data_IF_770111633235
#
_entry.id   IF_770111633235
#
_cell.length_a   1.000
_cell.length_b   1.000
_cell.length_c   1.000
_cell.angle_alpha   90.00
_cell.angle_beta   90.00
_cell.angle_gamma   90.00
#
_symmetry.space_group_name_H-M   'P 1'
#
loop_
_entity.id
_entity.type
_entity.pdbx_description
1 polymer ?
#
# COMPACT_ATOMS: atom_id res chain seq x y z
N UNK A 1 54.56 21.45 -14.32
CA UNK A 1 53.87 22.38 -15.59
C UNK A 1 52.82 21.52 -16.60
N UNK A 2 51.73 22.33 -16.71
CA UNK A 2 50.91 21.67 -17.75
C UNK A 2 50.06 20.48 -17.73
N UNK A 3 48.31 19.66 -17.63
CA UNK A 3 47.35 21.08 -18.17
C UNK A 3 46.49 20.53 -18.50
N UNK A 4 45.18 20.37 -18.63
CA UNK A 4 43.97 20.01 -19.26
C UNK A 4 42.85 19.73 -18.75
N UNK A 5 41.45 20.55 -18.71
CA UNK A 5 39.80 19.84 -18.38
C UNK A 5 39.41 19.26 -19.73
N UNK A 6 37.84 18.97 -19.66
CA UNK A 6 37.06 18.42 -18.41
C UNK A 6 36.71 17.23 -19.57
N UNK A 7 35.28 16.79 -18.42
CA UNK A 7 34.32 16.01 -19.30
C UNK A 7 32.92 16.38 -17.91
N UNK A 8 31.77 16.53 -18.35
CA UNK A 8 31.07 16.40 -17.46
C UNK A 8 30.12 15.33 -17.88
N UNK A 9 29.71 14.63 -16.46
CA UNK A 9 28.87 13.51 -16.99
C UNK A 9 28.96 12.55 -14.71
N UNK A 10 28.22 12.11 -14.23
CA UNK A 10 28.54 11.47 -13.06
C UNK A 10 29.05 10.03 -13.43
N UNK A 11 30.35 10.46 -12.85
CA UNK A 11 31.56 8.78 -13.25
C UNK A 11 30.88 7.89 -12.14
N UNK A 12 30.54 6.77 -12.77
CA UNK A 12 30.58 5.43 -12.05
C UNK A 12 31.68 5.24 -10.77
N UNK A 13 31.77 4.95 -9.90
CA UNK A 13 32.81 4.59 -8.66
C UNK A 13 33.79 5.29 -8.37
N UNK A 14 33.69 5.65 -7.07
CA UNK A 14 34.31 4.95 -5.83
C UNK A 14 34.09 5.73 -4.74
N UNK A 15 32.87 4.82 -3.98
CA UNK A 15 32.72 4.43 -2.63
C UNK A 15 32.18 3.38 -2.66
N UNK A 16 33.12 2.00 -1.90
CA UNK A 16 32.61 1.04 -1.83
C UNK A 16 31.69 1.01 -0.51
N UNK A 17 30.61 2.15 -0.57
CA UNK A 17 29.58 2.28 -0.07
C UNK A 17 28.89 0.98 1.01
N UNK A 18 28.37 1.22 1.92
CA UNK A 18 27.44 -0.15 2.72
C UNK A 18 26.38 0.57 2.01
N UNK A 19 26.31 0.19 0.61
CA UNK A 19 25.24 -0.52 -0.18
C UNK A 19 25.19 -2.28 -0.01
N UNK A 20 24.20 -2.62 1.07
CA UNK A 20 23.99 -3.64 1.48
C UNK A 20 23.10 -3.32 2.72
N UNK A 21 21.58 -3.54 1.80
CA UNK A 21 20.41 -3.98 2.90
C UNK A 21 19.63 -2.87 3.31
N UNK A 22 19.28 -1.81 2.19
CA UNK A 22 17.41 -1.55 2.62
C UNK A 22 17.16 -2.96 2.10
N UNK A 23 17.15 -3.98 3.13
CA UNK A 23 16.26 -4.85 3.05
C UNK A 23 15.53 -4.67 4.08
N UNK A 24 14.03 -4.30 3.70
CA UNK A 24 13.17 -3.57 4.81
C UNK A 24 12.18 -2.86 4.57
N UNK A 25 12.12 -2.75 3.49
CA UNK A 25 10.58 -2.46 2.74
C UNK A 25 10.18 -2.89 0.98
N UNK A 26 9.28 -4.18 0.90
CA UNK A 26 9.56 -4.98 -0.01
C UNK A 26 8.72 -4.80 -1.25
N UNK A 27 9.21 -3.24 -1.42
CA UNK A 27 8.79 -2.17 -3.38
C UNK A 27 9.78 -2.66 -4.07
N UNK A 28 8.92 -3.91 -4.78
CA UNK A 28 9.90 -4.16 -6.26
C UNK A 28 8.92 -4.66 -7.38
N UNK A 29 8.09 -3.22 -7.85
CA UNK A 29 7.45 -3.57 -8.99
C UNK A 29 5.80 -3.91 -8.88
N UNK A 30 5.53 -4.56 -7.89
CA UNK A 30 4.29 -4.79 -7.27
C UNK A 30 3.22 -3.56 -6.74
N UNK A 31 4.31 -2.46 -6.01
CA UNK A 31 3.96 -0.64 -5.83
C UNK A 31 3.68 -0.44 -6.72
N UNK A 32 4.52 -0.04 -7.82
CA UNK A 32 4.10 0.80 -8.90
C UNK A 32 2.66 0.38 -9.79
N UNK A 33 2.26 -0.67 -10.03
CA UNK A 33 0.77 -0.99 -10.79
C UNK A 33 0.18 -0.68 -9.77
N UNK A 34 0.02 -0.63 -8.44
CA UNK A 34 -0.71 -0.75 -7.40
C UNK A 34 -1.21 1.10 -7.40
N UNK A 35 0.21 1.70 -7.31
CA UNK A 35 -0.06 3.36 -7.31
C UNK A 35 -0.63 3.32 -8.84
N UNK A 36 -0.60 3.07 -9.85
CA UNK A 36 -1.03 3.61 -10.97
C UNK A 36 -2.10 3.32 -10.82
N UNK A 37 -2.78 2.20 -10.47
CA UNK A 37 -4.84 2.11 -10.21
C UNK A 37 -5.04 3.33 -9.71
N UNK A 38 -4.31 3.64 -7.86
CA UNK A 38 -4.96 4.10 -6.92
C UNK A 38 -5.10 5.56 -7.78
N UNK A 39 -3.95 6.31 -8.44
CA UNK A 39 -3.86 7.61 -9.41
C UNK A 39 -5.24 7.78 -9.99
N UNK A 40 -5.60 6.88 -10.38
CA UNK A 40 -6.62 6.57 -11.41
C UNK A 40 -8.24 7.02 -10.42
N UNK A 41 -8.26 6.85 -9.02
CA UNK A 41 -9.75 7.04 -8.21
C UNK A 41 -9.74 8.57 -7.77
N UNK A 42 -10.77 8.95 -7.56
CA UNK A 42 -11.32 10.48 -7.07
C UNK A 42 -12.05 10.54 -5.50
N UNK A 43 -12.45 9.34 -5.34
CA UNK A 43 -13.18 8.98 -4.08
C UNK A 43 -11.93 9.77 -2.86
N UNK A 44 -12.98 9.49 -1.58
CA UNK A 44 -12.28 10.15 -0.40
C UNK A 44 -10.97 9.52 0.02
N UNK A 45 -10.81 7.99 0.08
CA UNK A 45 -9.79 6.99 -0.09
C UNK A 45 -9.76 6.08 -1.16
N UNK A 46 -8.79 6.44 -1.77
CA UNK A 46 -7.97 5.29 -2.82
C UNK A 46 -8.16 4.15 -3.00
N UNK A 47 -7.53 3.78 -1.51
CA UNK A 47 -7.59 2.48 -0.90
C UNK A 47 -7.59 2.31 0.27
N UNK A 48 -8.00 1.39 1.24
CA UNK A 48 -7.59 0.99 2.77
C UNK A 48 -6.87 -0.02 2.42
N UNK A 49 -5.94 -0.17 3.87
CA UNK A 49 -4.96 -1.74 3.74
C UNK A 49 -4.46 -1.55 5.00
N UNK A 50 -4.24 -2.58 5.76
CA UNK A 50 -3.86 -3.21 6.69
C UNK A 50 -2.32 -2.37 7.27
N UNK A 51 -2.49 -1.95 8.24
CA UNK A 51 -1.47 -1.61 9.14
C UNK A 51 -1.29 -0.25 8.28
N UNK A 52 -0.82 0.89 9.38
CA UNK A 52 -0.32 2.36 9.02
C UNK A 52 0.79 2.24 8.25
N UNK A 53 2.00 1.65 8.45
CA UNK A 53 2.93 1.93 7.75
C UNK A 53 3.25 1.54 6.77
N UNK A 54 2.34 0.20 5.61
CA UNK A 54 2.12 0.08 4.43
C UNK A 54 1.07 1.17 3.88
N UNK A 55 0.42 1.37 4.52
CA UNK A 55 -0.90 2.20 4.18
C UNK A 55 -0.27 3.85 3.53
N UNK A 56 0.93 4.48 4.83
CA UNK A 56 1.14 5.89 4.57
C UNK A 56 2.23 5.66 3.03
N UNK A 57 3.13 4.74 3.03
CA UNK A 57 4.16 4.80 1.95
C UNK A 57 3.01 4.35 0.39
N UNK A 58 1.80 3.93 0.36
CA UNK A 58 1.20 3.80 -0.80
C UNK A 58 0.37 5.45 -0.77
N UNK A 59 0.00 6.23 0.32
CA UNK A 59 -0.47 7.18 0.19
C UNK A 59 0.63 8.22 -0.39
N UNK A 60 1.74 8.30 -0.05
CA UNK A 60 2.69 8.88 -0.19
C UNK A 60 3.28 8.56 -1.99
N UNK A 61 3.34 7.61 -2.12
CA UNK A 61 3.57 6.67 -3.40
C UNK A 61 2.84 7.51 -4.69
N UNK A 62 1.65 7.36 -4.12
CA UNK A 62 0.16 7.87 -4.77
C UNK A 62 -0.53 9.03 -5.48
N UNK A 63 0.14 9.95 -3.84
CA UNK A 63 -0.37 10.84 -4.32
C UNK A 63 -1.52 10.82 -3.45
N UNK A 64 -2.36 9.80 -3.34
CA UNK A 64 -4.01 9.55 -2.70
C UNK A 64 -3.68 9.20 -1.27
N UNK A 65 -4.96 9.72 -0.82
CA UNK A 65 -5.23 9.17 0.29
C UNK A 65 -5.63 7.88 0.68
N UNK A 66 -5.29 7.03 1.57
CA UNK A 66 -5.25 5.84 1.56
C UNK A 66 -5.51 5.40 2.83
N UNK A 67 -6.74 4.83 3.65
CA UNK A 67 -7.19 4.42 4.71
C UNK A 67 -6.64 3.18 5.32
N UNK A 68 -5.69 3.75 6.71
CA UNK A 68 -4.87 2.44 7.25
C UNK A 68 -6.13 2.03 8.22
N UNK A 69 -5.75 0.85 7.76
CA UNK A 69 -6.72 -0.45 9.04
C UNK A 69 -5.83 -0.99 10.19
N UNK A 70 -6.16 -0.89 10.81
CA UNK A 70 -5.29 -0.65 12.46
C UNK A 70 -4.34 -0.30 12.57
N UNK A 71 -3.30 0.08 13.71
CA UNK A 71 -2.53 0.43 14.22
C UNK A 71 -1.33 -0.14 14.52
N UNK A 72 -0.27 -0.11 14.58
CA UNK A 72 1.04 -0.87 14.78
C UNK A 72 1.07 -1.85 15.36
N UNK A 73 0.07 -2.12 16.46
CA UNK A 73 -0.47 -3.57 17.02
C UNK A 73 -1.61 -4.14 16.92
N UNK A 74 -2.63 -3.76 16.01
CA UNK A 74 -3.78 -3.92 15.50
C UNK A 74 -4.94 -3.65 16.24
N UNK A 75 -4.25 -3.01 17.50
CA UNK A 75 -5.64 -2.36 18.42
C UNK A 75 -6.09 -1.17 18.32
N UNK A 76 -5.48 -0.38 17.47
CA UNK A 76 -6.15 0.43 16.98
C UNK A 76 -7.60 0.66 16.24
N UNK A 77 -7.98 1.22 17.16
CA UNK A 77 -10.03 0.87 16.66
C UNK A 77 -10.15 1.93 16.01
N UNK A 78 -9.63 2.04 14.69
CA UNK A 78 -9.51 2.92 13.72
C UNK A 78 -9.81 2.05 12.10
N UNK A 79 -10.97 1.66 11.54
CA UNK A 79 -12.03 1.50 11.74
C UNK A 79 -12.93 0.18 11.93
N UNK A 80 -13.81 0.48 12.54
CA UNK A 80 -14.76 -0.74 12.95
C UNK A 80 -14.92 -1.69 11.87
N UNK A 81 -15.28 -2.53 11.92
CA UNK A 81 -16.01 -3.82 10.50
C UNK A 81 -17.55 -2.88 10.55
N UNK A 82 -17.97 -2.24 10.99
CA UNK A 82 -19.41 -2.18 10.74
C UNK A 82 -18.49 -0.34 9.91
N UNK A 83 -18.07 -0.05 10.36
CA UNK A 83 -18.26 1.64 9.74
C UNK A 83 -16.92 1.55 8.07
N UNK A 84 -16.31 0.39 8.62
CA UNK A 84 -15.71 0.00 6.69
C UNK A 84 -17.01 -0.24 5.68
N UNK A 85 -18.10 -1.31 6.63
CA UNK A 85 -19.03 -1.41 5.48
C UNK A 85 -19.73 -0.13 4.96
N UNK A 86 -19.90 0.59 6.03
CA UNK A 86 -19.96 2.33 5.83
C UNK A 86 -20.10 2.98 5.01
N UNK A 87 -18.14 2.88 5.02
CA UNK A 87 -17.68 3.99 3.73
C UNK A 87 -17.31 2.71 2.45
N UNK A 88 -17.35 1.83 2.26
CA UNK A 88 -17.70 1.27 1.11
C UNK A 88 -19.25 1.30 0.63
N UNK A 89 -20.46 1.24 1.48
CA UNK A 89 -21.32 1.52 0.66
C UNK A 89 -21.99 3.11 0.90
N UNK A 90 -21.07 4.08 0.75
CA UNK A 90 -21.12 5.38 1.17
C UNK A 90 -20.61 5.30 -0.34
N UNK A 91 -19.72 4.68 -0.82
CA UNK A 91 -18.59 5.11 -1.81
C UNK A 91 -17.00 5.67 -1.72
N UNK A 92 -16.95 5.98 -0.20
CA UNK A 92 -15.94 6.73 0.52
C UNK A 92 -14.34 6.23 -0.18
N UNK A 93 -14.66 4.69 0.19
CA UNK A 93 -13.34 3.58 -0.31
C UNK A 93 -13.29 3.04 -1.37
N UNK A 94 -12.09 2.79 -2.31
CA UNK A 94 -12.85 2.22 -3.71
C UNK A 94 -11.67 0.80 -3.76
N UNK A 95 -10.47 1.36 -3.08
CA UNK A 95 -9.88 -0.55 -3.21
C UNK A 95 -9.75 -0.79 -1.90
N UNK A 96 -9.63 -2.07 -1.60
CA UNK A 96 -8.46 -3.05 -0.51
C UNK A 96 -7.42 -3.31 -1.06
N UNK A 97 -6.60 -2.92 -0.70
CA UNK A 97 -5.22 -3.44 -0.75
C UNK A 97 -5.25 -4.59 0.74
N UNK A 98 -4.93 -5.95 0.30
CA UNK A 98 -4.41 -7.24 1.08
C UNK A 98 -2.72 -6.88 1.17
N UNK A 99 -2.58 -6.39 2.77
CA UNK A 99 -1.22 -6.63 3.61
C UNK A 99 -0.57 -7.95 2.99
N UNK A 100 0.81 -8.01 2.87
CA UNK A 100 1.52 -9.11 2.63
C UNK A 100 1.49 -9.76 4.43
N UNK A 101 1.31 -11.83 3.99
CA UNK A 101 1.06 -12.19 5.06
C UNK A 101 2.55 -12.31 5.94
N UNK A 102 3.08 -11.07 5.98
CA UNK A 102 4.99 -10.96 6.65
C UNK A 102 4.94 -10.00 7.55
N UNK A 103 4.02 -9.07 7.65
CA UNK A 103 3.75 -7.82 8.41
C UNK A 103 3.42 -8.01 9.91
N UNK A 104 4.72 -8.07 10.88
CA UNK A 104 4.51 -8.10 12.55
C UNK A 104 3.64 -7.37 12.57
N UNK A 105 2.35 -7.53 13.20
CA UNK A 105 1.00 -6.97 13.81
C UNK A 105 0.03 -7.54 13.05
N UNK A 106 -0.23 -8.26 11.56
CA UNK A 106 -1.24 -8.58 10.83
C UNK A 106 -1.69 -10.05 11.43
N UNK A 107 -3.23 -9.33 11.59
CA UNK A 107 -3.78 -10.55 11.79
C UNK A 107 -4.90 -10.58 13.35
N UNK A 108 -4.79 -10.01 14.30
CA UNK A 108 -5.65 -9.86 15.38
C UNK A 108 -6.57 -8.77 15.75
N UNK A 109 -7.54 -8.65 15.57
CA UNK A 109 -8.74 -7.70 16.09
C UNK A 109 -9.45 -7.30 14.62
N UNK A 110 -9.44 -6.03 14.65
CA UNK A 110 -10.94 -5.33 13.69
C UNK A 110 -9.92 -5.39 12.13
N UNK A 111 -8.93 -5.61 11.95
CA UNK A 111 -8.10 -5.63 10.35
C UNK A 111 -8.40 -6.63 9.72
N UNK A 112 -8.45 -7.97 10.57
CA UNK A 112 -8.66 -9.31 10.43
C UNK A 112 -10.38 -9.49 9.80
N UNK A 113 -10.89 -9.26 10.59
CA UNK A 113 -12.50 -9.27 10.44
C UNK A 113 -12.76 -8.41 9.29
N UNK A 114 -12.27 -6.77 9.27
CA UNK A 114 -12.20 -6.42 7.78
C UNK A 114 -11.76 -7.15 6.40
N UNK A 115 -10.66 -7.81 6.66
CA UNK A 115 -10.02 -8.57 5.51
C UNK A 115 -10.98 -10.03 5.13
N UNK A 116 -11.74 -10.43 6.09
CA UNK A 116 -12.42 -11.52 5.73
C UNK A 116 -13.70 -11.41 5.13
N UNK A 117 -14.37 -10.49 5.45
CA UNK A 117 -15.26 -9.52 4.50
C UNK A 117 -15.17 -9.22 3.68
N UNK A 118 -14.37 -8.42 3.12
CA UNK A 118 -14.24 -7.96 2.06
C UNK A 118 -13.29 -9.41 1.11
N UNK A 119 -12.78 -10.16 1.79
CA UNK A 119 -12.46 -11.60 0.59
C UNK A 119 -13.93 -12.42 0.70
N UNK A 120 -14.91 -12.24 1.79
CA UNK A 120 -16.72 -12.95 1.10
C UNK A 120 -17.35 -12.17 0.19
N UNK A 121 -16.83 -10.68 -0.10
CA UNK A 121 -17.89 -9.87 -0.71
C UNK A 121 -17.24 -9.18 -1.55
N UNK A 122 -15.76 -9.46 -1.82
CA UNK A 122 -15.44 -8.89 -3.25
C UNK A 122 -14.53 -9.79 -4.08
N UNK A 123 -14.20 -9.84 -5.23
CA UNK A 123 -13.47 -10.14 -6.00
C UNK A 123 -11.76 -10.08 -5.65
N UNK A 124 -10.78 -10.90 -5.75
CA UNK A 124 -9.52 -10.92 -5.53
C UNK A 124 -8.98 -10.56 -7.05
N UNK A 125 -8.32 -9.18 -7.19
CA UNK A 125 -7.73 -8.33 -8.20
C UNK A 125 -6.40 -8.84 -8.37
N UNK A 126 -5.65 -9.68 -9.31
CA UNK A 126 -4.03 -9.48 -8.98
C UNK A 126 -3.60 -8.41 -9.74
N UNK A 127 -2.81 -7.50 -8.89
CA UNK A 127 -2.16 -6.27 -9.82
C UNK A 127 -0.82 -6.19 -9.00
N UNK A 128 0.08 -6.58 -10.34
CA UNK A 128 1.10 -6.81 -9.61
C UNK A 128 1.92 -7.39 -9.13
N UNK A 129 0.79 -8.05 -8.64
CA UNK A 129 1.87 -9.34 -7.54
C UNK A 129 1.26 -9.51 -6.42
N UNK A 130 0.22 -7.82 -5.98
CA UNK A 130 -0.20 -7.83 -5.02
C UNK A 130 -2.09 -8.09 -5.24
N UNK A 131 -2.73 -8.43 -4.03
CA UNK A 131 -3.87 -8.76 -4.14
C UNK A 131 -4.67 -7.50 -3.58
N UNK A 132 -5.57 -6.70 -4.73
CA UNK A 132 -6.18 -6.08 -4.38
C UNK A 132 -7.78 -6.22 -4.57
N UNK A 133 -9.00 -5.54 -4.13
CA UNK A 133 -10.07 -5.94 -3.67
C UNK A 133 -10.57 -4.29 -3.99
N UNK A 134 -12.02 -4.81 -5.47
CA UNK A 134 -12.27 -3.50 -6.12
C UNK A 134 -13.82 -3.58 -5.27
N UNK A 135 -14.17 -2.40 -4.07
CA UNK A 135 -14.86 -2.09 -3.04
C UNK A 135 -16.39 -1.99 -3.70
N UNK A 136 -16.65 -1.03 -5.49
CA UNK A 136 -17.68 -1.30 -5.65
C UNK A 136 -17.92 -2.18 -6.41
N UNK A 137 -17.22 -3.41 -6.57
CA UNK A 137 -18.33 -4.68 -7.74
C UNK A 137 -18.16 -5.80 -6.29
N UNK A 138 -19.09 -5.90 -5.91
CA UNK A 138 -19.79 -7.07 -4.90
C UNK A 138 -19.97 -8.38 -6.46
N UNK A 139 -19.51 -9.18 -5.39
CA UNK A 139 -19.49 -10.83 -5.76
C UNK A 139 -21.15 -11.42 -5.91
N UNK A 140 -21.72 -10.76 -4.65
CA UNK A 140 -23.09 -10.87 -4.29
C UNK A 140 -24.37 -10.28 -4.69
#
# INVERSE_FOLDING_TARGET
HSGGTPSSGPAAASGRGFGGGARGFGGGQADTAVIDLLKGTTTKWAAAQSGAMESAGLALASGRPVLAIGGFSGSDPAPTLAQFQQYVASGDVHYYVAGGRGGFGGGRGTAGEIQTWVEQNFAPISVGGTTVYDLTKSIN
#
